data_IF_228647605288
#
_entry.id   IF_228647605288
#
_cell.length_a   1.000
_cell.length_b   1.000
_cell.length_c   1.000
_cell.angle_alpha   90.00
_cell.angle_beta   90.00
_cell.angle_gamma   90.00
#
_symmetry.space_group_name_H-M   'P 1'
#
loop_
_entity.id
_entity.type
_entity.pdbx_description
1 polymer ?
#
# COMPACT_ATOMS: atom_id res chain seq x y z
N UNK A 1 -15.82 -21.06 -7.32
CA UNK A 1 -17.04 -20.05 -8.14
C UNK A 1 -17.65 -19.45 -7.03
N UNK A 2 -17.98 -17.85 -6.80
CA UNK A 2 -18.58 -17.13 -6.25
C UNK A 2 -20.06 -16.96 -6.40
N UNK A 3 -21.09 -16.42 -5.17
CA UNK A 3 -22.52 -16.34 -5.57
C UNK A 3 -22.55 -15.11 -5.09
N UNK A 4 -23.62 -14.37 -5.20
CA UNK A 4 -24.23 -12.92 -4.11
C UNK A 4 -25.65 -13.72 -3.91
N UNK A 5 -26.03 -14.27 -2.40
CA UNK A 5 -27.65 -14.56 -2.04
C UNK A 5 -28.49 -13.82 -1.70
N UNK A 6 -29.80 -13.86 -1.69
CA UNK A 6 -30.72 -13.43 -1.05
C UNK A 6 -31.12 -14.28 0.01
N UNK A 7 -30.81 -13.99 1.28
CA UNK A 7 -31.69 -15.26 2.32
C UNK A 7 -32.90 -14.98 2.25
N UNK A 8 -33.57 -13.90 1.78
CA UNK A 8 -35.03 -14.01 2.47
C UNK A 8 -35.95 -14.52 0.95
N UNK A 9 -35.32 -14.54 -0.27
CA UNK A 9 -36.17 -14.39 -1.05
C UNK A 9 -35.74 -15.93 -1.95
N UNK A 10 -34.46 -16.52 -1.26
CA UNK A 10 -33.60 -17.58 -1.65
C UNK A 10 -32.91 -17.09 -3.53
N UNK A 11 -32.84 -16.28 -3.94
CA UNK A 11 -32.23 -15.86 -5.40
C UNK A 11 -30.69 -15.74 -5.09
N UNK A 12 -30.17 -16.02 -5.91
CA UNK A 12 -28.93 -16.10 -5.70
C UNK A 12 -27.78 -15.65 -7.44
N UNK A 13 -27.22 -15.00 -7.31
CA UNK A 13 -26.50 -14.44 -8.74
C UNK A 13 -25.45 -15.11 -8.87
N UNK A 14 -24.49 -15.80 -9.64
CA UNK A 14 -23.44 -16.23 -9.92
C UNK A 14 -22.44 -14.77 -10.22
N UNK A 15 -20.84 -14.61 -9.11
CA UNK A 15 -20.05 -13.80 -9.33
C UNK A 15 -19.63 -13.44 -10.43
N UNK A 16 -19.41 -12.26 -11.39
CA UNK A 16 -18.53 -12.38 -12.52
C UNK A 16 -17.19 -11.69 -11.83
N UNK A 17 -15.78 -12.25 -11.61
CA UNK A 17 -15.03 -11.84 -10.76
C UNK A 17 -14.06 -10.70 -12.00
N UNK A 18 -14.84 -10.29 -13.61
CA UNK A 18 -14.47 -9.13 -13.68
C UNK A 18 -15.34 -7.57 -13.68
N UNK A 19 -16.35 -7.99 -12.85
CA UNK A 19 -17.21 -6.88 -12.72
C UNK A 19 -17.31 -6.52 -11.30
N UNK A 20 -17.19 -5.21 -11.05
CA UNK A 20 -17.30 -4.68 -9.60
C UNK A 20 -18.73 -5.58 -8.50
N UNK A 21 -18.32 -5.85 -7.27
CA UNK A 21 -19.35 -6.11 -7.18
C UNK A 21 -20.15 -4.88 -5.99
N UNK A 22 -21.43 -5.03 -6.44
CA UNK A 22 -22.13 -4.42 -5.56
C UNK A 22 -23.30 -5.22 -5.30
N UNK A 23 -22.95 -5.07 -3.24
CA UNK A 23 -23.86 -5.51 -2.36
C UNK A 23 -25.26 -4.54 -1.97
N UNK A 24 -25.94 -3.97 -2.92
CA UNK A 24 -27.41 -3.47 -3.00
C UNK A 24 -27.95 -4.03 -2.39
N UNK A 25 -29.15 -4.03 -2.23
CA UNK A 25 -30.49 -4.62 -1.67
C UNK A 25 -30.80 -5.33 -2.72
N UNK A 26 -31.21 -6.60 -2.38
CA UNK A 26 -32.26 -7.66 -3.54
C UNK A 26 -33.08 -6.74 -4.00
N UNK A 27 -33.07 -7.06 -5.42
CA UNK A 27 -34.01 -6.05 -6.54
C UNK A 27 -34.89 -6.62 -6.49
N UNK A 28 -35.57 -8.09 -5.50
CA UNK A 28 -36.62 -8.44 -5.86
C UNK A 28 -37.99 -7.99 -4.48
N UNK A 29 -37.20 -8.27 -3.47
CA UNK A 29 -37.44 -8.20 -2.07
C UNK A 29 -36.81 -6.75 -1.23
N UNK A 30 -35.83 -6.05 -1.53
CA UNK A 30 -34.88 -4.74 -0.96
C UNK A 30 -34.48 -5.47 0.10
N UNK A 31 -34.20 -6.82 0.78
CA UNK A 31 -33.22 -7.18 1.93
C UNK A 31 -31.90 -7.46 1.43
N UNK A 32 -31.12 -7.37 2.82
CA UNK A 32 -29.43 -7.18 2.24
C UNK A 32 -28.71 -8.44 1.73
N UNK A 33 -27.90 -8.20 0.22
CA UNK A 33 -27.11 -9.63 0.18
C UNK A 33 -26.06 -10.56 0.98
N UNK A 34 -25.77 -11.35 0.97
CA UNK A 34 -25.08 -11.49 1.27
C UNK A 34 -23.88 -12.84 0.26
N UNK A 35 -22.46 -12.66 0.37
CA UNK A 35 -21.62 -13.21 -0.54
C UNK A 35 -21.46 -14.58 0.13
N UNK A 36 -20.99 -15.55 -0.87
CA UNK A 36 -20.95 -17.04 -0.96
C UNK A 36 -20.00 -17.19 -1.76
N UNK A 37 -18.80 -17.77 -1.13
CA UNK A 37 -17.76 -17.99 -1.20
C UNK A 37 -17.49 -19.25 -2.61
N UNK A 38 -18.16 -19.88 -2.35
CA UNK A 38 -18.35 -21.40 -2.97
C UNK A 38 -19.83 -22.01 -2.62
N UNK A 39 -19.86 -22.89 -3.74
CA UNK A 39 -21.31 -23.73 -3.86
C UNK A 39 -21.80 -24.41 -2.47
N UNK A 40 -21.05 -24.67 -1.33
CA UNK A 40 -21.33 -25.25 -0.26
C UNK A 40 -21.78 -24.47 0.54
N UNK A 41 -21.14 -23.16 0.45
CA UNK A 41 -21.42 -21.82 1.03
C UNK A 41 -22.64 -21.25 0.88
N UNK A 42 -22.84 -21.17 -0.71
CA UNK A 42 -24.34 -21.15 -1.14
C UNK A 42 -25.52 -21.27 -0.89
N UNK A 43 -25.29 -23.38 -0.34
CA UNK A 43 -26.54 -23.58 -0.34
C UNK A 43 -26.73 -23.75 1.31
N UNK A 44 -25.55 -23.06 2.74
CA UNK A 44 -25.94 -22.82 3.44
C UNK A 44 -26.70 -21.62 3.73
N UNK A 45 -26.77 -20.53 2.97
CA UNK A 45 -27.40 -19.68 3.16
C UNK A 45 -28.49 -19.50 3.18
N UNK A 46 -28.82 -20.21 1.96
CA UNK A 46 -29.87 -20.65 0.99
C UNK A 46 -31.01 -21.55 2.01
N UNK A 47 -30.16 -22.53 3.05
CA UNK A 47 -30.81 -22.90 4.45
C UNK A 47 -31.55 -22.57 5.63
N UNK A 48 -30.68 -20.82 5.18
CA UNK A 48 -30.67 -19.94 6.30
C UNK A 48 -29.79 -20.69 7.38
N UNK A 49 -28.84 -21.32 7.26
CA UNK A 49 -27.79 -21.27 8.31
C UNK A 49 -27.04 -20.25 8.68
N UNK A 50 -26.89 -19.51 9.28
CA UNK A 50 -26.16 -18.48 9.62
C UNK A 50 -24.60 -19.13 9.92
N UNK A 51 -23.70 -18.84 9.00
CA UNK A 51 -22.38 -19.13 8.61
C UNK A 51 -21.94 -18.71 10.40
N UNK A 52 -20.85 -18.98 11.28
CA UNK A 52 -20.15 -17.83 12.00
C UNK A 52 -18.92 -17.42 11.92
N UNK A 53 -19.13 -16.13 12.08
CA UNK A 53 -17.70 -15.31 11.75
C UNK A 53 -17.00 -15.87 12.26
N UNK A 54 -16.12 -15.98 10.98
CA UNK A 54 -14.30 -16.43 11.93
C UNK A 54 -13.53 -14.55 12.56
N UNK A 55 -13.91 -14.93 13.65
CA UNK A 55 -13.01 -14.18 14.79
C UNK A 55 -11.53 -13.84 13.91
N UNK A 56 -11.07 -12.96 14.09
CA UNK A 56 -9.55 -12.74 13.80
C UNK A 56 -9.00 -11.32 14.27
N UNK A 57 -7.69 -11.36 14.44
CA UNK A 57 -6.92 -9.83 15.32
C UNK A 57 -5.63 -9.79 14.07
N UNK A 58 -5.63 -8.31 14.00
CA UNK A 58 -4.48 -8.03 13.10
C UNK A 58 -3.29 -7.85 13.86
N UNK A 59 -2.66 -8.54 13.99
CA UNK A 59 -0.90 -8.39 14.23
C UNK A 59 0.18 -7.87 13.46
N UNK A 60 0.29 -6.63 13.68
CA UNK A 60 1.44 -5.86 13.04
C UNK A 60 2.71 -6.68 12.92
N UNK A 61 3.29 -7.01 11.60
CA UNK A 61 4.26 -7.78 11.05
C UNK A 61 5.60 -7.17 12.05
N UNK A 62 5.74 -5.94 12.11
CA UNK A 62 6.57 -5.24 12.37
C UNK A 62 6.86 -5.13 13.75
N UNK A 63 6.31 -4.84 14.55
CA UNK A 63 5.85 -4.44 15.91
C UNK A 63 5.29 -5.19 16.95
N UNK A 64 4.48 -6.51 16.26
CA UNK A 64 3.54 -7.46 17.00
C UNK A 64 2.43 -6.90 17.88
N UNK A 65 2.40 -5.83 17.40
CA UNK A 65 1.38 -5.45 18.36
C UNK A 65 -0.19 -5.35 17.77
N UNK A 66 -1.00 -6.09 18.59
CA UNK A 66 -2.87 -6.06 17.73
C UNK A 66 -2.99 -4.57 17.53
N UNK A 67 -4.03 -4.67 16.13
CA UNK A 67 -4.19 -3.57 15.64
C UNK A 67 -6.00 -3.24 15.25
N UNK A 68 -6.72 -2.73 15.74
CA UNK A 68 -7.91 -3.10 15.47
C UNK A 68 -8.17 -3.20 14.09
N UNK A 69 -9.36 -4.14 14.01
CA UNK A 69 -9.75 -4.68 13.00
C UNK A 69 -10.02 -3.78 11.65
N UNK A 70 -10.58 -2.22 11.59
CA UNK A 70 -11.14 -1.28 10.30
C UNK A 70 -9.44 -0.34 10.36
N UNK A 71 -8.70 -0.59 11.05
CA UNK A 71 -7.37 0.15 10.96
C UNK A 71 -6.55 -0.23 10.13
N UNK A 72 -6.39 0.08 8.79
CA UNK A 72 -5.46 -0.08 7.81
C UNK A 72 -4.06 0.23 7.79
N UNK A 73 -3.87 0.80 9.03
CA UNK A 73 -1.86 1.20 9.51
C UNK A 73 -1.93 0.50 10.48
N UNK A 74 -1.00 -0.02 11.36
CA UNK A 74 -0.52 -0.43 12.25
C UNK A 74 -0.98 0.87 13.21
N UNK A 75 -1.22 1.25 14.76
CA UNK A 75 -1.01 2.66 15.45
C UNK A 75 -0.06 2.52 16.62
N UNK A 76 0.98 1.67 16.01
CA UNK A 76 1.87 1.84 17.24
C UNK A 76 3.33 2.58 15.79
N UNK A 77 3.38 1.56 14.64
CA UNK A 77 4.54 1.82 14.39
C UNK A 77 3.88 2.54 12.85
N UNK A 78 2.88 2.94 12.68
CA UNK A 78 2.57 3.01 10.95
C UNK A 78 2.44 1.57 9.59
N UNK A 79 3.24 0.76 10.29
CA UNK A 79 3.46 -0.38 9.35
C UNK A 79 1.68 -0.84 8.59
N UNK A 80 1.42 -1.00 7.36
CA UNK A 80 0.58 -1.47 6.29
C UNK A 80 0.68 -2.81 6.63
N UNK A 81 1.70 -3.51 7.27
CA UNK A 81 1.70 -5.17 7.04
C UNK A 81 1.15 -5.94 8.02
N UNK A 82 0.31 -6.76 8.28
CA UNK A 82 -0.18 -7.67 8.88
C UNK A 82 -0.12 -8.56 8.98
N UNK A 83 0.17 -9.70 10.04
CA UNK A 83 -0.54 -11.39 10.22
C UNK A 83 -2.15 -11.28 10.70
N UNK A 84 -2.84 -11.88 9.73
CA UNK A 84 -4.39 -12.12 10.79
C UNK A 84 -3.94 -13.27 11.71
N UNK A 85 -3.88 -13.56 13.00
CA UNK A 85 -4.22 -14.27 13.78
C UNK A 85 -5.90 -14.73 14.07
N UNK A 86 -5.87 -15.55 13.50
CA UNK A 86 -7.26 -16.18 13.55
C UNK A 86 -7.43 -17.03 15.38
N UNK A 87 -8.63 -16.69 15.90
CA UNK A 87 -9.10 -17.25 17.34
C UNK A 87 -9.58 -18.67 16.64
N UNK A 88 -8.74 -19.53 17.30
CA UNK A 88 -8.16 -21.06 17.54
C UNK A 88 -10.43 -21.67 17.41
N UNK A 89 -10.92 -20.98 18.52
CA UNK A 89 -12.22 -21.41 18.78
C UNK A 89 -13.18 -21.36 17.67
N UNK A 90 -13.09 -19.70 17.55
CA UNK A 90 -14.22 -19.15 16.31
C UNK A 90 -13.98 -20.55 14.84
N UNK A 91 -12.54 -20.75 14.48
CA UNK A 91 -12.04 -21.47 13.15
C UNK A 91 -12.93 -23.22 13.59
N UNK A 92 -12.80 -23.29 14.98
CA UNK A 92 -13.16 -24.72 15.34
C UNK A 92 -15.13 -24.42 15.17
N UNK A 93 -15.75 -23.61 15.92
CA UNK A 93 -17.04 -23.49 15.13
C UNK A 93 -17.42 -23.48 14.19
N UNK A 94 -16.44 -22.76 13.27
CA UNK A 94 -16.60 -22.49 11.84
C UNK A 94 -16.78 -23.97 11.37
N UNK A 95 -15.91 -25.11 11.06
CA UNK A 95 -15.42 -25.85 10.93
C UNK A 95 -16.58 -26.88 11.58
N UNK A 96 -16.89 -27.05 12.59
CA UNK A 96 -17.91 -27.48 12.92
C UNK A 96 -19.16 -27.67 12.02
N UNK A 97 -19.95 -26.20 11.99
CA UNK A 97 -21.31 -25.83 11.65
C UNK A 97 -20.96 -26.03 9.82
N UNK A 98 -19.66 -26.35 9.20
CA UNK A 98 -19.63 -26.92 8.05
C UNK A 98 -19.60 -28.53 7.56
N UNK A 99 -19.30 -29.15 9.01
CA UNK A 99 -19.43 -30.66 8.77
C UNK A 99 -21.10 -30.86 9.06
N UNK A 100 -21.63 -29.61 9.61
CA UNK A 100 -22.87 -30.44 10.44
C UNK A 100 -23.56 -29.79 8.95
N UNK A 101 -23.46 -28.76 7.95
CA UNK A 101 -24.10 -28.30 6.97
C UNK A 101 -23.94 -29.84 5.71
N UNK A 102 -22.90 -30.18 6.08
CA UNK A 102 -22.47 -31.63 5.03
C UNK A 102 -23.51 -32.63 5.26
N UNK A 103 -23.40 -33.05 6.49
CA UNK A 103 -24.60 -34.09 7.67
C UNK A 103 -25.79 -33.74 6.97
N UNK A 104 -26.45 -32.90 6.67
CA UNK A 104 -27.86 -32.33 6.55
C UNK A 104 -28.35 -32.59 5.29
N UNK A 105 -27.18 -32.20 4.26
CA UNK A 105 -27.15 -32.17 3.02
C UNK A 105 -27.74 -33.51 2.31
N UNK A 106 -26.09 -34.58 3.10
CA UNK A 106 -26.43 -35.90 3.07
C UNK A 106 -27.67 -36.75 3.15
N UNK A 107 -28.33 -36.44 3.98
CA UNK A 107 -29.33 -36.45 5.27
C UNK A 107 -31.10 -36.28 4.40
N UNK A 108 -30.96 -35.29 3.84
CA UNK A 108 -31.67 -34.75 3.04
C UNK A 108 -31.71 -35.32 1.58
N UNK A 109 -30.52 -36.06 1.03
CA UNK A 109 -30.08 -36.88 -0.34
C UNK A 109 -30.73 -38.02 -0.05
N UNK A 110 -30.63 -39.08 1.66
CA UNK A 110 -31.14 -40.43 1.17
C UNK A 110 -32.87 -40.32 1.83
N UNK A 111 -33.45 -39.13 2.02
CA UNK A 111 -34.46 -39.24 2.36
C UNK A 111 -35.56 -38.95 1.11
N UNK A 112 -34.77 -38.27 0.49
CA UNK A 112 -35.52 -37.88 -1.03
C UNK A 112 -36.03 -39.13 -2.20
N UNK A 113 -34.99 -40.20 -1.66
CA UNK A 113 -35.31 -41.65 -2.54
C UNK A 113 -34.98 -41.94 -3.80
N UNK A 114 -34.16 -41.11 -4.39
CA UNK A 114 -33.77 -40.93 -5.93
C UNK A 114 -32.35 -41.67 -5.96
N UNK A 115 -32.72 -43.11 -6.02
CA UNK A 115 -31.77 -43.69 -6.26
C UNK A 115 -30.30 -43.74 -7.36
N UNK A 116 -30.72 -42.79 -8.11
CA UNK A 116 -29.11 -41.86 -9.27
C UNK A 116 -28.53 -40.99 -8.82
N UNK A 117 -27.69 -41.36 -7.47
CA UNK A 117 -26.55 -40.46 -6.72
C UNK A 117 -25.64 -40.99 -7.93
N UNK A 118 -25.47 -39.41 -8.73
CA UNK A 118 -24.29 -39.42 -9.68
C UNK A 118 -22.80 -40.78 -8.96
N UNK A 119 -22.28 -41.18 -9.09
CA UNK A 119 -21.10 -41.96 -8.62
C UNK A 119 -19.77 -41.11 -8.44
N UNK A 120 -19.85 -39.89 -9.11
CA UNK A 120 -18.79 -39.10 -9.35
C UNK A 120 -18.85 -37.74 -7.42
N UNK A 121 -20.04 -37.82 -7.12
CA UNK A 121 -19.84 -37.57 -5.94
C UNK A 121 -19.76 -38.36 -4.68
N UNK A 122 -19.65 -39.48 -4.68
CA UNK A 122 -19.59 -40.47 -3.59
C UNK A 122 -17.82 -40.75 -4.15
N UNK A 123 -16.96 -40.48 -4.70
CA UNK A 123 -15.52 -40.91 -4.80
C UNK A 123 -14.74 -39.78 -4.38
N UNK A 124 -15.52 -38.06 -4.26
CA UNK A 124 -15.14 -37.12 -3.83
C UNK A 124 -15.02 -37.29 -1.81
N UNK A 125 -15.95 -37.99 -1.61
CA UNK A 125 -16.32 -37.59 -0.49
C UNK A 125 -15.57 -38.77 0.73
N UNK A 126 -14.57 -39.71 -0.24
CA UNK A 126 -13.83 -40.96 0.49
C UNK A 126 -12.45 -40.54 -0.05
N UNK A 127 -11.94 -39.42 -0.57
CA UNK A 127 -10.43 -38.77 -0.90
C UNK A 127 -9.64 -37.81 -0.03
N UNK A 128 -10.03 -37.94 1.38
CA UNK A 128 -9.37 -36.55 2.28
C UNK A 128 -9.39 -36.70 3.15
N UNK A 129 -9.21 -37.86 4.28
CA UNK A 129 -8.99 -38.46 5.25
C UNK A 129 -8.50 -37.33 6.47
N UNK A 130 -8.30 -36.12 5.86
CA UNK A 130 -8.09 -34.99 7.06
C UNK A 130 -8.27 -33.64 6.76
N UNK A 131 -9.54 -33.54 7.59
CA UNK A 131 -10.19 -32.65 7.42
C UNK A 131 -10.04 -31.15 8.53
N UNK A 132 -8.76 -30.81 8.26
CA UNK A 132 -7.74 -29.81 8.47
C UNK A 132 -7.94 -28.36 8.03
N UNK A 133 -8.84 -28.36 7.64
CA UNK A 133 -8.49 -26.46 6.49
C UNK A 133 -7.23 -26.05 6.82
N UNK A 134 -6.03 -26.12 6.28
CA UNK A 134 -5.20 -25.28 7.00
C UNK A 134 -5.56 -24.09 5.97
N UNK A 135 -6.05 -23.38 6.51
CA UNK A 135 -6.77 -21.99 5.73
C UNK A 135 -5.09 -21.02 5.93
N UNK A 136 -4.18 -21.14 4.62
CA UNK A 136 -3.07 -20.65 4.34
C UNK A 136 -3.40 -19.09 3.67
N UNK A 137 -3.70 -18.09 4.77
CA UNK A 137 -3.85 -16.87 4.17
C UNK A 137 -2.06 -16.01 3.82
N UNK A 138 -1.86 -16.24 2.72
CA UNK A 138 -0.66 -15.53 2.31
C UNK A 138 -1.15 -13.83 2.65
N UNK A 139 -1.18 -12.82 3.63
CA UNK A 139 -1.50 -11.81 3.49
C UNK A 139 -0.27 -11.33 3.13
N UNK A 140 0.49 -11.01 1.87
CA UNK A 140 1.03 -10.11 1.37
C UNK A 140 0.27 -9.07 0.91
N UNK A 141 -0.33 -8.30 1.77
CA UNK A 141 -0.55 -6.72 1.19
C UNK A 141 0.61 -6.05 0.42
N UNK A 142 0.41 -6.39 -0.79
CA UNK A 142 1.14 -5.94 -1.89
C UNK A 142 0.53 -4.56 -2.05
N UNK A 143 0.88 -3.50 -1.31
CA UNK A 143 0.70 -1.59 -1.98
C UNK A 143 0.77 -1.93 -3.23
N UNK A 144 -0.93 -1.74 -3.63
CA UNK A 144 -0.72 -1.72 -4.92
C UNK A 144 -0.07 -0.14 -5.72
N UNK A 145 0.84 -0.72 -6.97
CA UNK A 145 1.50 0.09 -7.53
C UNK A 145 1.20 1.58 -7.74
N UNK A 146 -0.40 1.37 -7.77
CA UNK A 146 -0.40 3.15 -8.05
C UNK A 146 -0.59 4.06 -7.00
N UNK A 147 -0.51 3.40 -5.80
CA UNK A 147 -0.36 4.31 -4.99
C UNK A 147 1.15 4.82 -4.12
N UNK A 148 1.99 3.51 -4.43
CA UNK A 148 3.48 4.13 -4.64
C UNK A 148 3.86 5.07 -5.32
N UNK A 149 3.38 4.80 -6.42
CA UNK A 149 3.97 5.58 -7.86
C UNK A 149 2.99 7.55 -7.11
N UNK A 150 1.67 7.30 -7.15
CA UNK A 150 1.23 8.57 -6.57
C UNK A 150 1.93 9.25 -4.98
N UNK A 151 2.31 8.66 -4.48
CA UNK A 151 3.22 8.93 -3.18
C UNK A 151 4.71 9.77 -3.63
N UNK A 152 5.07 9.06 -5.02
CA UNK A 152 6.68 9.07 -5.49
C UNK A 152 6.25 10.83 -5.91
N UNK A 153 5.15 11.05 -6.83
CA UNK A 153 4.96 12.37 -7.54
C UNK A 153 4.94 13.14 -6.30
N UNK A 154 4.44 13.01 -5.46
CA UNK A 154 4.03 14.07 -4.37
C UNK A 154 5.29 14.32 -3.52
N UNK A 155 6.72 13.15 -3.83
CA UNK A 155 7.74 13.44 -2.72
C UNK A 155 8.63 14.40 -3.40
N UNK A 156 8.18 14.13 -5.05
CA UNK A 156 9.17 14.94 -6.04
C UNK A 156 8.72 16.41 -6.25
N UNK A 157 7.19 16.58 -6.03
CA UNK A 157 6.66 18.19 -5.88
C UNK A 157 7.47 18.57 -4.91
N UNK A 158 7.19 18.06 -3.55
CA UNK A 158 7.69 18.38 -1.67
C UNK A 158 8.90 18.55 -2.52
N UNK A 159 10.03 18.11 -2.93
CA UNK A 159 11.63 17.94 -2.62
C UNK A 159 11.94 19.41 -3.96
N UNK A 160 10.95 19.42 -5.00
CA UNK A 160 11.32 20.41 -5.72
C UNK A 160 10.86 22.08 -5.21
N UNK A 161 9.84 22.47 -4.04
CA UNK A 161 9.16 23.47 -3.80
C UNK A 161 10.50 23.27 -2.17
N UNK A 162 10.97 22.60 -1.85
CA UNK A 162 11.93 22.41 -0.57
C UNK A 162 13.01 23.02 -1.28
N UNK A 163 13.76 23.15 -2.39
CA UNK A 163 14.96 23.27 -3.08
C UNK A 163 14.78 24.98 -3.47
N UNK A 164 13.42 24.88 -4.04
CA UNK A 164 13.08 26.33 -4.27
C UNK A 164 13.41 27.48 -3.29
N UNK A 165 12.35 26.75 -2.12
CA UNK A 165 12.71 27.83 -0.78
C UNK A 165 14.05 28.01 -0.13
N UNK A 166 15.30 26.88 0.13
CA UNK A 166 16.45 26.79 0.21
C UNK A 166 17.03 27.86 -0.35
N UNK A 167 16.83 27.70 -1.93
CA UNK A 167 17.80 28.69 -2.78
C UNK A 167 17.14 30.10 -2.81
N UNK A 168 16.36 30.27 -2.46
CA UNK A 168 15.67 31.73 -2.39
C UNK A 168 16.04 31.92 -0.65
N UNK A 169 16.29 31.23 0.12
CA UNK A 169 16.49 31.66 1.61
C UNK A 169 18.08 32.25 1.37
N UNK A 170 18.81 31.52 0.85
CA UNK A 170 20.19 31.51 0.65
C UNK A 170 20.62 32.65 -0.47
N UNK A 171 19.81 32.88 -1.03
CA UNK A 171 19.67 34.05 -2.45
C UNK A 171 19.66 35.15 -1.24
N UNK A 172 18.53 35.46 -0.43
CA UNK A 172 18.40 36.22 0.56
C UNK A 172 19.68 36.16 1.50
N UNK A 173 20.34 35.90 2.07
CA UNK A 173 21.50 35.66 3.46
C UNK A 173 22.55 36.22 2.49
N UNK A 174 22.81 36.05 1.29
CA UNK A 174 23.74 36.36 0.26
C UNK A 174 23.54 37.98 0.25
N UNK A 175 22.85 38.36 -0.73
CA UNK A 175 22.03 39.31 -0.91
C UNK A 175 21.57 40.49 0.35
N UNK A 176 21.52 39.84 1.24
CA UNK A 176 20.41 40.91 2.14
C UNK A 176 19.04 41.43 1.44
N UNK A 177 19.55 43.07 1.87
CA UNK A 177 18.23 43.75 0.78
C UNK A 177 18.24 44.21 -0.41
N UNK A 178 19.78 43.98 -0.90
CA UNK A 178 20.21 44.23 -1.77
C UNK A 178 20.10 43.29 -2.85
N UNK A 179 19.25 42.97 -3.25
CA UNK A 179 19.35 42.05 -4.53
C UNK A 179 19.15 42.55 -5.60
N UNK A 180 19.97 42.42 -6.97
CA UNK A 180 20.28 43.03 -8.27
C UNK A 180 18.65 43.01 -9.28
N UNK A 181 18.18 44.27 -9.24
CA UNK A 181 16.63 44.39 -10.29
C UNK A 181 17.02 44.19 -11.49
N UNK A 182 18.42 44.40 -11.46
CA UNK A 182 18.42 44.94 -13.16
C UNK A 182 19.50 42.99 -13.38
N UNK A 183 19.35 43.24 -15.31
CA UNK A 183 20.43 41.59 -15.21
C UNK A 183 21.55 42.20 -15.34
N UNK A 184 21.99 43.26 -15.75
CA UNK A 184 23.04 43.75 -15.94
C UNK A 184 23.87 43.59 -14.49
N UNK A 185 22.76 44.02 -13.70
CA UNK A 185 23.90 43.67 -12.06
C UNK A 185 23.81 42.39 -11.41
N UNK A 186 22.93 41.45 -11.58
CA UNK A 186 22.67 40.02 -11.66
C UNK A 186 24.24 39.16 -11.87
N UNK A 187 24.60 39.35 -12.80
CA UNK A 187 26.03 38.94 -13.85
C UNK A 187 27.07 39.04 -12.85
N UNK A 188 27.80 40.33 -12.17
CA UNK A 188 28.37 40.18 -11.38
C UNK A 188 28.21 40.35 -10.31
N UNK A 189 27.19 40.15 -9.76
CA UNK A 189 26.99 39.42 -8.66
C UNK A 189 27.08 38.28 -8.31
N UNK A 190 26.60 37.47 -9.10
CA UNK A 190 26.67 36.19 -9.50
C UNK A 190 28.45 35.72 -9.57
N UNK A 191 28.86 36.28 -10.33
CA UNK A 191 30.84 36.09 -10.29
C UNK A 191 31.14 36.21 -8.89
N UNK A 192 30.89 37.17 -8.14
CA UNK A 192 31.72 37.56 -7.06
C UNK A 192 31.06 36.74 -6.01
N UNK A 193 30.00 36.12 -5.86
CA UNK A 193 28.99 35.26 -4.74
C UNK A 193 29.35 33.65 -5.10
N UNK A 194 30.06 33.24 -6.53
CA UNK A 194 29.89 32.16 -7.19
C UNK A 194 30.06 30.96 -6.17
N UNK A 195 30.88 30.94 -5.02
CA UNK A 195 31.53 30.11 -4.29
C UNK A 195 30.23 30.16 -3.15
N UNK A 196 29.78 31.25 -2.88
CA UNK A 196 28.64 30.76 -1.53
C UNK A 196 27.47 30.47 -2.26
N UNK A 197 27.20 31.28 -3.37
CA UNK A 197 26.04 30.42 -4.35
C UNK A 197 26.28 29.03 -4.39
N UNK A 198 27.08 28.67 -4.91
CA UNK A 198 27.83 27.09 -4.97
C UNK A 198 27.46 26.26 -4.11
N UNK A 199 27.58 26.88 -2.56
CA UNK A 199 27.43 25.77 -1.33
C UNK A 199 26.14 26.10 -0.86
N UNK A 200 25.29 26.72 -1.21
CA UNK A 200 24.22 26.95 -0.94
C UNK A 200 23.23 26.31 -1.95
N UNK A 201 23.36 26.15 -3.18
CA UNK A 201 22.88 24.58 -4.13
C UNK A 201 23.38 23.33 -3.47
N UNK A 202 24.46 23.07 -3.58
CA UNK A 202 25.11 21.97 -2.65
C UNK A 202 24.16 21.61 -1.51
N UNK A 203 23.57 22.24 -0.55
CA UNK A 203 23.34 21.93 0.69
C UNK A 203 21.90 22.02 0.33
N UNK A 204 21.09 22.72 -0.54
CA UNK A 204 19.87 22.57 -0.74
C UNK A 204 19.31 21.39 -1.65
N UNK A 205 20.27 20.94 -2.76
CA UNK A 205 20.01 19.96 -3.62
C UNK A 205 20.04 18.51 -2.55
N UNK A 206 20.80 18.60 -1.41
CA UNK A 206 21.13 17.77 0.19
C UNK A 206 19.86 17.91 0.80
N UNK A 207 18.92 19.09 1.20
CA UNK A 207 18.03 18.83 2.01
C UNK A 207 17.07 18.38 0.76
N UNK A 208 16.35 19.01 -0.14
CA UNK A 208 15.79 18.23 -0.92
C UNK A 208 15.70 16.75 -1.39
N UNK A 209 16.92 15.96 -1.49
CA UNK A 209 16.56 14.87 -1.49
C UNK A 209 16.29 14.04 -0.31
N UNK A 210 16.55 14.60 0.77
CA UNK A 210 16.62 14.25 2.49
C UNK A 210 14.84 14.21 2.72
N UNK A 211 14.38 15.48 2.73
CA UNK A 211 12.92 15.98 3.16
C UNK A 211 12.01 14.54 2.52
N UNK A 212 11.65 14.26 1.59
CA UNK A 212 11.10 13.69 0.51
C UNK A 212 10.65 12.12 1.30
N UNK A 213 12.20 11.90 2.00
CA UNK A 213 12.38 10.16 2.96
C UNK A 213 11.39 10.23 3.90
N UNK A 214 10.86 11.59 4.33
CA UNK A 214 10.06 11.54 5.46
C UNK A 214 8.91 11.39 5.34
N UNK A 215 8.58 11.43 4.19
CA UNK A 215 7.02 11.56 3.73
C UNK A 215 6.93 9.79 3.45
N UNK A 216 7.62 9.20 2.90
CA UNK A 216 7.39 7.84 2.51
C UNK A 216 8.06 6.83 3.51
N UNK A 217 6.58 5.54 3.34
CA UNK A 217 6.89 4.48 4.52
C UNK A 217 8.36 3.59 4.13
N UNK A 218 9.02 3.54 5.32
CA UNK A 218 10.53 2.58 5.16
C UNK A 218 10.70 1.94 3.77
N UNK A 219 12.09 2.75 3.13
CA UNK A 219 12.37 2.34 1.42
C UNK A 219 13.92 1.67 1.88
N UNK A 220 14.00 0.92 0.84
CA UNK A 220 15.01 0.35 0.90
C UNK A 220 16.38 1.72 0.48
N UNK A 221 17.58 1.38 0.95
CA UNK A 221 18.47 2.59 0.71
C UNK A 221 18.74 2.51 -1.06
N UNK A 222 18.31 1.58 -1.39
CA UNK A 222 18.52 1.65 -3.24
C UNK A 222 17.70 2.57 -4.07
N UNK A 223 15.66 2.27 -3.51
CA UNK A 223 14.52 2.86 -3.63
C UNK A 223 15.13 4.49 -3.12
N UNK A 224 15.20 4.42 -2.10
CA UNK A 224 15.59 5.88 -1.61
C UNK A 224 16.32 7.10 -2.27
N UNK A 225 17.82 6.02 -2.61
CA UNK A 225 18.75 6.54 -3.40
C UNK A 225 17.69 7.42 -5.21
N UNK A 226 16.91 6.43 -5.51
CA UNK A 226 16.48 6.17 -7.18
C UNK A 226 15.51 7.57 -6.84
N UNK A 227 14.39 7.33 -5.68
CA UNK A 227 13.46 8.26 -6.03
C UNK A 227 14.13 9.89 -5.73
N UNK A 228 15.22 9.79 -4.96
CA UNK A 228 15.79 11.17 -4.92
C UNK A 228 16.27 11.90 -5.62
N UNK A 229 17.22 10.67 -6.67
CA UNK A 229 17.81 11.63 -7.81
C UNK A 229 16.86 11.62 -8.36
N UNK A 230 15.73 11.17 -8.57
CA UNK A 230 14.48 12.03 -9.79
C UNK A 230 14.23 13.28 -9.83
N UNK A 231 14.29 13.49 -8.28
CA UNK A 231 13.90 15.64 -8.19
C UNK A 231 15.19 15.91 -8.55
N UNK A 232 16.71 15.32 -8.08
CA UNK A 232 17.29 16.35 -8.37
C UNK A 232 17.49 16.15 -10.29
N UNK A 233 17.35 15.42 -10.85
CA UNK A 233 16.68 15.16 -12.49
C UNK A 233 15.84 16.22 -12.71
N UNK A 234 14.94 16.32 -12.62
CA UNK A 234 13.75 17.83 -12.32
C UNK A 234 14.43 18.59 -12.42
N UNK A 235 14.92 19.03 -11.59
CA UNK A 235 15.77 20.42 -11.05
C UNK A 235 16.78 20.82 -11.95
N UNK A 236 17.39 19.62 -12.71
CA UNK A 236 18.28 19.81 -13.58
C UNK A 236 17.85 19.71 -15.09
N UNK A 237 16.62 19.59 -14.90
CA UNK A 237 15.80 19.68 -16.35
C UNK A 237 15.48 21.13 -16.25
N UNK A 238 15.09 21.93 -15.28
CA UNK A 238 14.85 22.81 -14.99
C UNK A 238 16.18 23.84 -15.44
N UNK A 239 17.36 23.48 -15.56
CA UNK A 239 18.27 24.44 -15.81
C UNK A 239 18.35 24.42 -17.25
N UNK A 240 17.88 23.36 -18.49
CA UNK A 240 18.18 23.22 -19.45
C UNK A 240 17.02 24.26 -20.16
N UNK A 241 16.13 25.29 -19.71
CA UNK A 241 15.50 26.16 -20.11
C UNK A 241 16.44 27.78 -19.24
N UNK A 242 17.58 27.64 -19.29
CA UNK A 242 18.15 29.27 -18.98
C UNK A 242 19.75 28.40 -19.13
N UNK A 243 20.27 27.24 -19.78
CA UNK A 243 21.68 27.06 -20.03
C UNK A 243 21.45 26.86 -21.97
N UNK A 244 22.22 27.16 -22.77
CA UNK A 244 22.56 27.37 -24.13
C UNK A 244 23.18 25.93 -24.37
N UNK A 245 24.33 25.42 -23.59
CA UNK A 245 25.33 24.75 -24.05
C UNK A 245 24.61 22.71 -23.32
N UNK A 246 24.18 22.23 -24.55
CA UNK A 246 23.57 21.03 -23.94
C UNK A 246 24.33 19.86 -23.10
N UNK A 247 25.65 20.38 -23.13
CA UNK A 247 26.90 19.35 -22.32
C UNK A 247 27.21 19.54 -20.57
N UNK A 248 27.01 20.94 -21.01
CA UNK A 248 26.86 21.60 -19.12
C UNK A 248 25.45 21.69 -18.84
N UNK A 249 24.46 21.19 -19.66
CA UNK A 249 22.99 21.08 -19.02
C UNK A 249 23.08 19.42 -18.71
N UNK A 250 23.85 18.60 -19.44
CA UNK A 250 23.98 17.20 -19.29
C UNK A 250 24.66 16.92 -17.66
N UNK A 251 26.00 17.41 -17.42
CA UNK A 251 26.99 17.23 -16.41
C UNK A 251 25.95 17.73 -15.12
N UNK A 252 25.06 18.95 -15.34
CA UNK A 252 24.46 19.64 -14.00
C UNK A 252 23.45 19.22 -13.75
N UNK A 253 22.97 18.54 -14.84
CA UNK A 253 21.77 17.27 -14.33
C UNK A 253 22.06 15.94 -13.47
N UNK A 254 23.34 14.95 -13.82
CA UNK A 254 23.52 14.20 -13.39
C UNK A 254 24.08 14.84 -11.99
N UNK A 255 25.10 15.95 -11.56
CA UNK A 255 25.48 16.28 -10.46
C UNK A 255 24.61 16.38 -9.45
N UNK A 256 22.95 17.19 -10.10
CA UNK A 256 22.04 16.91 -9.26
C UNK A 256 21.62 15.90 -8.54
N UNK A 257 21.54 14.83 -9.35
CA UNK A 257 20.65 13.83 -9.13
C UNK A 257 21.80 13.18 -8.41
N UNK A 258 22.77 12.75 -8.62
CA UNK A 258 23.76 12.48 -7.22
C UNK A 258 24.10 13.14 -6.22
N UNK A 259 23.73 14.44 -5.93
CA UNK A 259 23.19 15.34 -4.59
C UNK A 259 22.40 15.02 -3.99
N UNK A 260 21.17 14.84 -4.94
CA UNK A 260 19.97 14.90 -4.34
C UNK A 260 19.95 13.29 -3.86
N UNK A 261 20.48 12.45 -4.71
CA UNK A 261 20.59 11.22 -4.21
C UNK A 261 21.47 10.65 -3.09
N UNK A 262 22.14 11.13 -2.94
CA UNK A 262 23.12 11.05 -1.26
C UNK A 262 22.20 11.92 -0.28
N UNK A 263 21.68 12.99 -0.50
CA UNK A 263 20.51 13.36 0.16
C UNK A 263 19.55 12.47 0.76
N UNK A 264 18.69 11.98 0.13
CA UNK A 264 18.27 10.61 0.00
C UNK A 264 18.86 9.55 0.86
N UNK A 265 20.06 8.90 0.71
CA UNK A 265 20.76 8.03 1.59
C UNK A 265 20.53 8.44 2.75
N UNK A 266 21.30 9.64 3.39
CA UNK A 266 21.44 9.96 4.43
C UNK A 266 19.83 10.40 5.51
N UNK A 267 19.08 10.64 4.68
CA UNK A 267 17.98 10.75 5.51
C UNK A 267 17.19 9.41 5.33
N UNK A 268 16.83 8.35 4.75
CA UNK A 268 16.98 7.29 4.98
C UNK A 268 17.85 6.38 6.14
N UNK A 269 18.93 6.74 6.22
CA UNK A 269 20.32 6.20 7.06
C UNK A 269 19.54 6.88 8.50
N UNK A 270 18.92 8.29 8.47
CA UNK A 270 18.44 8.93 10.26
C UNK A 270 17.22 8.63 10.66
N UNK A 271 16.00 8.17 9.47
CA UNK A 271 15.31 7.96 9.81
C UNK A 271 15.07 6.14 10.87
N UNK A 272 16.08 5.51 10.04
CA UNK A 272 16.84 4.28 10.59
C UNK A 272 17.29 4.20 11.85
N UNK A 273 18.14 5.21 11.77
CA UNK A 273 18.75 5.65 13.56
C UNK A 273 17.45 5.59 14.59
N UNK A 274 16.99 6.49 13.71
CA UNK A 274 15.47 7.25 14.91
C UNK A 274 14.70 6.14 15.28
N UNK A 275 13.94 5.00 14.38
CA UNK A 275 13.30 3.95 14.59
C UNK A 275 14.06 2.86 15.38
N UNK A 276 15.40 2.40 15.48
CA UNK A 276 15.53 1.48 16.01
C UNK A 276 16.02 1.77 17.76
N UNK A 277 16.22 3.79 17.91
CA UNK A 277 16.53 4.28 19.02
C UNK A 277 15.11 4.11 19.90
N UNK A 278 13.98 4.28 19.18
CA UNK A 278 12.71 4.10 19.87
C UNK A 278 12.07 2.83 20.10
N UNK A 279 12.28 1.67 19.55
CA UNK A 279 12.00 0.10 19.35
C UNK A 279 13.17 -0.18 20.68
N UNK A 280 14.41 0.67 20.92
CA UNK A 280 14.90 -0.15 22.08
C UNK A 280 14.46 0.89 23.28
N UNK A 281 13.87 1.24 24.19
CA UNK A 281 12.72 1.66 25.36
C UNK A 281 11.41 0.86 25.15
#
# INVERSE_FOLDING_TARGET
MSYVVCQNCKRFVQVNPYAPLSFDKCTNCGHTLEFARSPTELQLLLHGIEMPEVSYKKICKVCKSENPREVGSCMYCGSTEFNLQYDPESVKKYNESMIEAQNMQLNNLKQTGDANIPSEYADQMNQNPNPNPQVIINTEVKLDKSRQFMFGIISVIMGFIDFIFFVTLGLFLIAGDNIPETTEALVPFITQNMTSLGIIVVVALLLAGLIPIFIMPKMSYKNSFKMSAIIGVVIGICTLFVGYDPLVCIISMLIAAILTGLGGVIGEYIIHKLTNTINSQ
#
